data_IF_763364865173
#
_entry.id   IF_763364865173
#
_cell.length_a   1.000
_cell.length_b   1.000
_cell.length_c   1.000
_cell.angle_alpha   90.00
_cell.angle_beta   90.00
_cell.angle_gamma   90.00
#
_symmetry.space_group_name_H-M   'P 1'
#
loop_
_entity.id
_entity.type
_entity.pdbx_description
1 polymer ?
#
# COMPACT_ATOMS: atom_id res chain seq x y z
N UNK A 1 79.14 -34.36 5.13
CA UNK A 1 77.90 -34.77 5.37
C UNK A 1 77.00 -33.41 5.09
N UNK A 2 76.05 -33.37 4.37
CA UNK A 2 75.83 -31.98 3.71
C UNK A 2 74.74 -30.95 4.70
N UNK A 3 74.79 -30.17 4.80
CA UNK A 3 73.80 -29.47 5.91
C UNK A 3 72.16 -29.90 5.56
N UNK A 4 72.05 -30.15 6.41
CA UNK A 4 70.22 -29.89 7.06
C UNK A 4 69.56 -28.61 6.79
N UNK A 5 68.82 -28.36 5.25
CA UNK A 5 67.91 -27.28 4.58
C UNK A 5 67.09 -27.25 6.09
N UNK A 6 66.76 -26.46 6.98
CA UNK A 6 65.67 -25.93 7.19
C UNK A 6 64.24 -25.47 6.38
N UNK A 7 63.54 -26.74 6.23
CA UNK A 7 62.65 -26.06 5.78
C UNK A 7 61.51 -25.33 6.81
N UNK A 8 61.57 -23.95 6.46
CA UNK A 8 60.33 -23.21 7.11
C UNK A 8 58.86 -23.57 6.64
N UNK A 9 58.70 -24.02 7.38
CA UNK A 9 57.00 -24.62 7.12
C UNK A 9 56.61 -23.44 7.08
N UNK A 10 55.96 -22.75 5.81
CA UNK A 10 54.96 -21.73 6.10
C UNK A 10 53.56 -21.35 6.43
N UNK A 11 53.29 -21.45 7.64
CA UNK A 11 52.49 -20.95 8.38
C UNK A 11 51.02 -20.49 7.74
N UNK A 12 50.53 -21.36 6.72
CA UNK A 12 49.59 -20.65 5.95
C UNK A 12 48.02 -19.76 7.12
N UNK A 13 48.49 -18.92 7.27
CA UNK A 13 47.75 -18.18 7.95
C UNK A 13 46.26 -18.54 7.86
N UNK A 14 45.43 -19.30 8.32
CA UNK A 14 44.16 -19.65 8.54
C UNK A 14 42.90 -18.77 9.41
N UNK A 15 42.45 -18.01 8.79
CA UNK A 15 41.19 -17.28 8.97
C UNK A 15 40.21 -17.59 9.37
N UNK A 16 39.98 -17.21 10.62
CA UNK A 16 38.40 -17.97 11.03
C UNK A 16 37.72 -17.20 11.07
N UNK A 17 36.42 -17.46 10.70
CA UNK A 17 35.25 -16.76 10.41
C UNK A 17 34.20 -17.50 11.82
N UNK A 18 34.45 -18.25 12.17
CA UNK A 18 32.89 -18.88 13.41
C UNK A 18 32.56 -17.59 13.92
N UNK A 19 33.11 -16.44 14.61
CA UNK A 19 32.68 -15.14 15.08
C UNK A 19 31.63 -14.51 14.50
N UNK A 20 31.90 -14.94 13.21
CA UNK A 20 30.81 -13.72 11.95
C UNK A 20 29.83 -14.63 11.51
N UNK A 21 30.14 -15.82 11.61
CA UNK A 21 28.93 -16.62 11.03
C UNK A 21 28.38 -17.18 12.42
N UNK A 22 28.36 -17.08 13.54
CA UNK A 22 27.51 -17.08 14.80
C UNK A 22 26.54 -15.56 14.64
N UNK A 23 27.49 -14.75 14.30
CA UNK A 23 26.09 -13.41 14.61
C UNK A 23 25.91 -13.16 13.28
N UNK A 24 25.82 -13.92 12.29
CA UNK A 24 25.16 -13.66 11.28
C UNK A 24 23.99 -14.80 11.08
N UNK A 25 24.22 -15.58 12.31
CA UNK A 25 22.87 -16.51 12.49
C UNK A 25 21.69 -15.81 13.39
N UNK A 26 22.47 -15.13 14.40
CA UNK A 26 21.95 -14.32 15.34
C UNK A 26 21.37 -13.27 14.41
N UNK A 27 21.49 -12.73 13.31
CA UNK A 27 21.16 -11.77 12.09
C UNK A 27 19.96 -12.32 11.56
N UNK A 28 20.09 -13.60 11.25
CA UNK A 28 19.20 -14.11 10.58
C UNK A 28 17.85 -14.27 11.74
N UNK A 29 18.22 -14.19 12.84
CA UNK A 29 16.98 -14.77 13.18
C UNK A 29 15.86 -13.90 13.32
N UNK A 30 16.75 -12.52 13.06
CA UNK A 30 15.83 -11.37 13.48
C UNK A 30 14.26 -11.69 11.52
N UNK A 31 14.86 -12.04 10.68
CA UNK A 31 13.54 -12.10 10.03
C UNK A 31 12.34 -12.72 10.16
N UNK A 32 12.63 -13.48 11.63
CA UNK A 32 11.37 -13.66 12.71
C UNK A 32 10.17 -12.35 13.05
N UNK A 33 10.81 -11.69 13.28
CA UNK A 33 10.49 -10.38 13.89
C UNK A 33 10.01 -9.62 12.88
N UNK A 34 10.52 -9.36 11.76
CA UNK A 34 10.03 -8.88 10.69
C UNK A 34 8.63 -9.29 9.86
N UNK A 35 9.13 -10.66 9.70
CA UNK A 35 7.72 -12.15 9.43
C UNK A 35 6.47 -11.61 10.24
N UNK A 36 6.45 -11.04 11.53
CA UNK A 36 5.41 -11.16 12.61
C UNK A 36 5.27 -9.50 12.27
N UNK A 37 6.08 -9.01 12.43
CA UNK A 37 5.72 -7.31 11.96
C UNK A 37 4.44 -7.33 10.76
N UNK A 38 5.03 -7.61 9.90
CA UNK A 38 3.83 -7.78 8.62
C UNK A 38 2.44 -8.54 8.86
N UNK A 39 2.84 -9.89 9.72
CA UNK A 39 1.44 -10.37 9.74
C UNK A 39 0.49 -9.20 11.01
N UNK A 40 0.86 -8.74 11.90
CA UNK A 40 0.04 -7.45 12.48
C UNK A 40 -0.34 -6.52 11.66
N UNK A 41 0.70 -5.80 10.76
CA UNK A 41 -0.04 -5.11 9.78
C UNK A 41 -1.04 -5.33 8.80
N UNK A 42 -1.20 -6.88 8.51
CA UNK A 42 -2.02 -7.55 7.09
C UNK A 42 -3.31 -7.46 8.48
N UNK A 43 -3.31 -7.92 9.95
CA UNK A 43 -4.16 -8.17 10.68
C UNK A 43 -5.33 -6.89 11.01
N UNK A 44 -4.25 -5.54 10.87
CA UNK A 44 -4.93 -4.80 11.94
C UNK A 44 -5.54 -3.34 10.25
N UNK A 45 -4.71 -4.02 9.16
CA UNK A 45 -5.34 -3.27 8.00
C UNK A 45 -6.31 -4.33 7.20
N UNK A 46 -7.04 -5.21 7.79
CA UNK A 46 -7.99 -6.23 7.76
C UNK A 46 -9.36 -5.73 8.82
N UNK A 47 -9.08 -5.48 9.53
CA UNK A 47 -9.97 -4.65 10.94
C UNK A 47 -10.52 -3.75 10.53
N UNK A 48 -9.33 -2.46 10.26
CA UNK A 48 -10.15 -1.50 9.99
C UNK A 48 -10.92 -1.07 8.25
N UNK A 49 -10.32 -2.43 7.45
CA UNK A 49 -11.28 -2.71 6.16
C UNK A 49 -13.33 -2.68 6.80
N UNK A 50 -12.97 -3.91 7.36
CA UNK A 50 -14.36 -4.19 8.26
C UNK A 50 -15.03 -3.17 8.71
N UNK A 51 -14.64 -2.36 9.59
CA UNK A 51 -15.43 -1.60 10.48
C UNK A 51 -15.53 -0.41 9.56
N UNK A 52 -15.73 -0.27 8.31
CA UNK A 52 -16.08 1.04 7.31
C UNK A 52 -15.43 2.32 8.07
N UNK A 53 -14.09 2.28 8.41
CA UNK A 53 -13.96 3.44 9.40
C UNK A 53 -13.32 4.61 7.87
N UNK A 54 -14.06 5.62 7.52
CA UNK A 54 -13.67 6.41 6.84
C UNK A 54 -12.42 7.38 7.44
N UNK A 55 -11.15 6.73 7.00
CA UNK A 55 -9.92 6.74 7.97
C UNK A 55 -9.05 6.68 6.93
N UNK A 56 -7.87 7.67 6.46
CA UNK A 56 -7.02 7.78 5.85
C UNK A 56 -5.64 6.87 6.17
N UNK A 57 -6.14 5.50 7.24
CA UNK A 57 -5.33 4.45 7.26
C UNK A 57 -4.83 3.51 6.35
N UNK A 58 -5.77 3.00 5.32
CA UNK A 58 -5.68 2.00 4.72
C UNK A 58 -4.02 2.52 4.12
N UNK A 59 -4.02 3.38 3.53
CA UNK A 59 -2.41 4.04 2.60
C UNK A 59 -1.49 4.03 3.83
N UNK A 60 -1.42 3.94 5.09
CA UNK A 60 -0.38 3.98 6.64
C UNK A 60 -0.39 2.65 6.42
N UNK A 61 -1.34 1.59 6.47
CA UNK A 61 -0.42 0.39 6.84
C UNK A 61 0.32 -0.20 4.96
N UNK A 62 -0.62 -0.30 3.95
CA UNK A 62 0.28 -0.56 2.71
C UNK A 62 1.71 0.30 2.97
N UNK A 63 2.06 1.23 3.68
CA UNK A 63 2.96 1.58 3.48
C UNK A 63 4.14 1.45 4.82
N UNK A 64 3.32 1.16 6.00
CA UNK A 64 4.30 -0.05 7.01
C UNK A 64 4.35 -1.09 6.38
N UNK A 65 3.77 -1.95 5.46
CA UNK A 65 4.02 -3.41 4.40
C UNK A 65 4.80 -2.85 3.76
N UNK A 66 5.21 -2.15 3.29
CA UNK A 66 6.81 -2.18 2.20
C UNK A 66 8.13 -1.64 3.28
N UNK A 67 7.72 -1.31 4.03
CA UNK A 67 9.02 -0.73 4.69
C UNK A 67 9.32 -1.75 5.79
N UNK A 68 8.52 -2.88 6.33
CA UNK A 68 8.67 -4.00 6.30
C UNK A 68 9.42 -5.04 5.28
N UNK A 69 9.17 -4.88 4.09
CA UNK A 69 9.57 -5.80 3.03
C UNK A 69 10.86 -5.59 2.40
N UNK A 70 10.94 -4.30 2.49
CA UNK A 70 12.24 -3.18 1.90
C UNK A 70 13.00 -4.09 3.31
N UNK A 71 12.65 -3.85 4.82
CA UNK A 71 13.75 -3.94 5.55
C UNK A 71 14.23 -5.56 5.53
N UNK A 72 13.46 -6.60 5.00
CA UNK A 72 13.74 -8.10 5.34
C UNK A 72 14.16 -8.33 3.42
N UNK A 73 14.18 -7.91 2.59
CA UNK A 73 15.09 -7.80 1.28
C UNK A 73 16.31 -7.13 1.70
N UNK A 74 16.65 -5.93 2.47
CA UNK A 74 17.97 -4.64 2.80
C UNK A 74 18.47 -6.39 3.54
N UNK A 75 18.00 -6.87 4.82
CA UNK A 75 18.31 -7.82 5.46
C UNK A 75 18.99 -9.09 4.93
N UNK A 76 17.85 -9.77 4.10
CA UNK A 76 18.51 -10.63 3.29
C UNK A 76 19.73 -10.13 2.43
N UNK A 77 19.59 -9.66 2.12
CA UNK A 77 20.98 -9.12 0.72
C UNK A 77 22.32 -8.58 1.44
N UNK A 78 22.34 -7.93 2.82
CA UNK A 78 23.29 -8.28 4.17
C UNK A 78 24.05 -9.44 3.96
N UNK A 79 22.68 -10.02 4.69
CA UNK A 79 23.21 -11.88 4.87
C UNK A 79 23.53 -12.83 3.37
N UNK A 80 23.74 -12.06 2.53
CA UNK A 80 24.01 -12.98 1.12
C UNK A 80 25.29 -12.58 0.52
N UNK A 81 25.65 -11.04 1.17
CA UNK A 81 26.63 -10.60 0.49
C UNK A 81 28.35 -10.77 1.75
N UNK A 82 28.10 -10.64 3.25
CA UNK A 82 28.61 -11.63 3.86
C UNK A 82 29.24 -12.79 3.71
N UNK A 83 28.15 -13.63 3.59
CA UNK A 83 27.95 -15.07 3.43
C UNK A 83 29.15 -15.23 2.07
N UNK A 84 28.86 -14.65 0.89
CA UNK A 84 29.44 -14.44 0.07
C UNK A 84 31.06 -14.20 -0.20
N UNK A 85 31.52 -12.90 0.69
CA UNK A 85 32.71 -12.39 1.15
C UNK A 85 33.24 -13.43 1.74
N UNK A 86 32.57 -14.23 2.91
CA UNK A 86 33.16 -15.34 3.63
C UNK A 86 34.00 -16.48 2.59
N UNK A 87 33.32 -17.36 1.64
CA UNK A 87 32.80 -18.57 0.45
C UNK A 87 34.12 -17.94 -0.26
N UNK A 88 34.36 -16.60 -0.83
CA UNK A 88 35.42 -16.06 -1.52
C UNK A 88 37.17 -16.06 -0.73
N UNK A 89 36.72 -15.44 0.42
CA UNK A 89 38.32 -15.45 1.15
C UNK A 89 38.24 -16.95 1.43
N UNK A 90 37.58 -17.92 1.61
CA UNK A 90 38.03 -19.43 1.75
C UNK A 90 38.88 -19.76 0.79
N UNK A 91 37.92 -19.84 -0.55
CA UNK A 91 38.63 -20.27 -1.83
C UNK A 91 40.01 -19.51 -2.37
N UNK A 92 39.95 -18.22 -2.34
CA UNK A 92 40.73 -17.65 -2.33
C UNK A 92 42.72 -17.90 -1.94
N UNK A 93 42.11 -17.77 -0.80
CA UNK A 93 43.64 -18.08 0.03
C UNK A 93 44.47 -16.96 0.13
N UNK A 94 43.57 -15.86 0.32
CA UNK A 94 44.86 -14.17 -0.04
C UNK A 94 46.21 -14.87 0.98
N UNK A 95 47.30 -14.12 0.95
CA UNK A 95 48.38 -14.60 1.23
C UNK A 95 48.45 -13.38 2.78
N UNK A 96 47.41 -12.45 1.97
CA UNK A 96 47.29 -11.15 3.40
C UNK A 96 45.84 -10.75 3.28
N UNK A 97 45.63 -10.98 4.59
CA UNK A 97 43.49 -10.52 4.95
C UNK A 97 43.12 -9.83 4.37
N UNK A 98 42.60 -9.66 3.31
CA UNK A 98 41.37 -8.07 2.90
C UNK A 98 41.10 -7.21 3.42
N UNK A 99 40.66 -6.40 3.13
CA UNK A 99 39.63 -5.90 3.88
C UNK A 99 38.10 -6.23 3.57
N UNK A 100 37.43 -6.93 4.72
CA UNK A 100 37.01 -7.64 5.06
C UNK A 100 35.47 -7.08 4.63
N UNK A 101 34.93 -5.49 5.60
CA UNK A 101 34.20 -4.54 5.08
C UNK A 101 34.48 -3.97 4.21
N UNK A 102 35.24 -3.43 3.11
CA UNK A 102 35.04 -3.22 1.46
C UNK A 102 34.41 -4.49 0.84
N UNK A 103 34.75 -5.23 0.82
CA UNK A 103 34.41 -6.28 -0.12
C UNK A 103 32.66 -6.97 0.36
N UNK A 104 32.47 -6.38 1.57
CA UNK A 104 30.93 -7.02 2.29
C UNK A 104 30.48 -5.59 1.68
N UNK A 105 30.78 -4.88 1.70
CA UNK A 105 29.88 -3.32 1.15
C UNK A 105 29.85 -3.28 0.09
N UNK A 106 31.01 -3.35 -0.94
CA UNK A 106 30.91 -3.22 -2.50
C UNK A 106 29.88 -4.97 -2.74
N UNK A 107 29.88 -6.12 -2.44
CA UNK A 107 29.28 -7.22 -2.85
C UNK A 107 27.89 -6.61 -2.60
N UNK A 108 27.41 -6.07 -1.13
CA UNK A 108 25.67 -5.66 -0.90
C UNK A 108 25.27 -4.81 -1.82
N UNK A 109 25.98 -3.57 -2.01
CA UNK A 109 25.78 -2.22 -2.97
C UNK A 109 25.51 -3.19 -4.02
N UNK A 110 25.92 -3.72 -4.42
CA UNK A 110 26.04 -4.37 -6.16
C UNK A 110 24.51 -5.06 -6.03
N UNK A 111 24.42 -5.69 -4.96
CA UNK A 111 22.87 -6.46 -4.78
C UNK A 111 22.03 -5.55 -4.68
N UNK A 112 21.80 -4.54 -4.13
CA UNK A 112 21.10 -3.17 -4.04
C UNK A 112 21.01 -2.30 -5.38
N UNK A 113 21.59 -2.03 -6.26
CA UNK A 113 21.85 -2.24 -7.63
C UNK A 113 21.05 -2.40 -8.41
N UNK A 114 20.72 -3.66 -7.73
CA UNK A 114 19.23 -4.76 -9.11
C UNK A 114 18.39 -4.85 -8.33
N UNK A 115 18.30 -3.68 -7.15
CA UNK A 115 16.61 -3.64 -6.41
C UNK A 115 16.07 -2.77 -7.38
N UNK A 116 15.01 -3.89 -7.38
CA UNK A 116 13.41 -2.99 -8.14
C UNK A 116 12.45 -2.97 -7.09
N UNK A 117 11.39 -2.09 -7.06
CA UNK A 117 10.04 -1.65 -6.46
C UNK A 117 9.29 -2.71 -6.82
N UNK A 118 9.54 -4.18 -8.41
CA UNK A 118 8.82 -5.58 -8.39
C UNK A 118 9.34 -6.22 -7.84
N UNK A 119 10.64 -6.22 -6.76
CA UNK A 119 10.54 -7.19 -5.82
C UNK A 119 9.87 -7.24 -5.16
N UNK A 120 8.85 -6.33 -4.34
CA UNK A 120 8.30 -6.54 -3.48
C UNK A 120 6.35 -7.44 -4.24
N UNK A 121 6.50 -7.73 -5.82
CA UNK A 121 5.79 -8.43 -5.78
C UNK A 121 5.85 -10.33 -5.60
N UNK A 122 7.45 -10.42 -5.28
CA UNK A 122 8.06 -11.84 -5.17
C UNK A 122 7.72 -11.96 -3.17
N UNK A 123 7.66 -10.77 -2.58
CA UNK A 123 7.26 -10.99 -1.29
C UNK A 123 5.86 -11.90 -1.14
N UNK A 124 6.02 -13.37 -0.56
CA UNK A 124 4.53 -13.88 -0.86
C UNK A 124 3.89 -13.31 0.32
N UNK A 125 4.34 -12.95 1.63
CA UNK A 125 2.94 -12.35 2.60
C UNK A 125 2.64 -10.82 1.99
N UNK A 126 3.55 -10.21 1.31
CA UNK A 126 2.58 -8.72 0.38
C UNK A 126 1.95 -9.00 -0.34
N UNK A 127 2.19 -9.77 -1.45
CA UNK A 127 1.41 -10.64 -2.73
C UNK A 127 -0.31 -11.14 -2.17
N UNK A 128 0.06 -11.57 -0.66
CA UNK A 128 -1.11 -12.33 0.55
C UNK A 128 -1.85 -10.94 0.81
N UNK A 129 -1.24 -10.19 1.51
CA UNK A 129 -2.13 -8.76 2.23
C UNK A 129 -2.55 -8.05 1.17
N UNK A 130 -1.70 -7.72 0.01
CA UNK A 130 -2.71 -7.19 -1.18
C UNK A 130 -3.60 -7.89 -2.04
N UNK A 131 -4.09 -8.76 -1.74
CA UNK A 131 -4.74 -9.82 -2.48
C UNK A 131 -5.84 -9.60 -1.31
N UNK A 132 -5.69 -9.92 -0.37
CA UNK A 132 -6.88 -10.35 1.02
C UNK A 132 -7.54 -8.88 0.77
N UNK A 133 -6.88 -7.89 1.23
CA UNK A 133 -7.71 -6.12 1.15
C UNK A 133 -8.89 -6.15 -0.29
N UNK A 134 -7.62 -6.77 -1.48
CA UNK A 134 -9.06 -6.78 -2.34
C UNK A 134 -10.64 -7.54 -2.39
N UNK A 135 -10.30 -8.24 -2.07
CA UNK A 135 -11.37 -9.54 -2.05
C UNK A 135 -12.28 -8.87 -0.67
N UNK A 136 -12.12 -8.37 0.32
CA UNK A 136 -12.53 -8.15 1.11
C UNK A 136 -13.35 -6.85 1.04
N UNK A 137 -12.46 -5.81 0.29
CA UNK A 137 -13.36 -4.74 -0.18
C UNK A 137 -14.70 -5.09 -1.30
N UNK A 138 -14.27 -6.23 -2.51
CA UNK A 138 -15.19 -6.74 -3.40
C UNK A 138 -16.40 -6.51 -2.23
N UNK A 139 -16.73 -7.65 -1.58
CA UNK A 139 -17.56 -7.89 -0.69
C UNK A 139 -18.30 -6.98 0.10
N UNK A 140 -17.55 -5.89 0.32
CA UNK A 140 -18.39 -4.42 0.68
C UNK A 140 -19.10 -3.47 -0.01
N UNK A 141 -18.71 -3.89 -1.74
CA UNK A 141 -18.63 -2.93 -2.54
C UNK A 141 -20.46 -3.39 -3.35
N UNK A 142 -21.25 -4.78 -2.90
CA UNK A 142 -22.19 -5.26 -3.44
C UNK A 142 -23.69 -4.68 -3.70
N UNK A 143 -24.11 -4.17 -4.49
CA UNK A 143 -24.73 -3.30 -5.00
C UNK A 143 -26.13 -3.92 -4.21
N UNK A 144 -26.63 -2.77 -3.44
CA UNK A 144 -28.31 -3.18 -3.05
C UNK A 144 -29.07 -3.43 -4.12
N UNK A 145 -29.27 -4.84 -4.26
CA UNK A 145 -30.91 -4.94 -4.94
C UNK A 145 -31.78 -3.99 -4.92
N UNK A 146 -32.38 -3.19 -5.45
CA UNK A 146 -33.52 -2.55 -5.30
C UNK A 146 -34.80 -3.58 -5.91
N UNK A 147 -35.22 -4.16 -4.33
CA UNK A 147 -36.22 -4.87 -4.59
C UNK A 147 -36.98 -3.82 -5.32
N UNK A 148 -37.91 -3.99 -6.64
CA UNK A 148 -39.44 -3.79 -7.01
C UNK A 148 -39.67 -5.12 -7.34
N UNK A 149 -40.85 -5.86 -6.29
CA UNK A 149 -42.33 -6.34 -6.19
C UNK A 149 -42.92 -5.44 -7.21
N UNK A 150 -43.56 -5.57 -8.67
CA UNK A 150 -44.91 -5.81 -8.80
C UNK A 150 -45.37 -5.94 -9.76
N UNK A 151 -45.84 -7.28 -10.21
CA UNK A 151 -46.45 -7.48 -11.80
C UNK A 151 -47.18 -6.31 -12.30
N UNK A 152 -47.01 -6.16 -13.79
CA UNK A 152 -47.66 -5.05 -14.67
C UNK A 152 -48.94 -6.01 -14.86
N UNK A 153 -50.32 -6.78 -13.83
CA UNK A 153 -51.36 -7.11 -14.35
C UNK A 153 -52.03 -5.78 -15.93
N UNK A 154 -52.05 -6.32 -16.73
CA UNK A 154 -52.59 -5.72 -17.91
C UNK A 154 -54.37 -6.08 -18.39
N UNK A 155 -55.01 -5.78 -17.15
CA UNK A 155 -56.55 -5.70 -17.82
C UNK A 155 -57.58 -4.61 -16.64
N UNK A 156 -57.63 -3.42 -17.03
CA UNK A 156 -59.30 -2.64 -17.22
C UNK A 156 -59.93 -2.12 -17.50
N UNK A 157 -60.25 -1.90 -18.22
CA UNK A 157 -61.63 -1.29 -19.45
C UNK A 157 -61.55 -0.27 -19.05
N UNK A 158 -61.73 0.83 -19.70
CA UNK A 158 -62.77 2.28 -20.21
C UNK A 158 -63.66 1.62 -20.18
N UNK A 159 -64.99 1.95 -19.54
CA UNK A 159 -66.56 2.75 -19.58
C UNK A 159 -66.94 3.51 -18.47
N UNK A 160 -67.57 4.29 -19.22
CA UNK A 160 -68.16 5.62 -18.46
C UNK A 160 -69.85 5.30 -18.71
N UNK A 161 -70.90 5.35 -17.77
CA UNK A 161 -71.97 5.55 -18.05
C UNK A 161 -73.55 5.03 -16.57
N UNK A 162 -73.68 5.73 -15.84
CA UNK A 162 -75.12 5.83 -15.88
C UNK A 162 -75.29 5.08 -14.35
N UNK A 163 -76.63 5.82 -13.78
CA UNK A 163 -77.28 5.76 -12.92
C UNK A 163 -77.87 4.90 -11.45
N UNK A 164 -78.32 5.70 -10.32
CA UNK A 164 -79.39 5.74 -9.49
C UNK A 164 -79.40 4.43 -7.97
N UNK A 165 -79.66 4.98 -7.28
CA UNK A 165 -80.53 4.69 -6.36
C UNK A 165 -80.33 3.79 -5.36
N UNK A 166 -81.12 3.64 -3.78
CA UNK A 166 -80.98 3.45 -2.76
C UNK A 166 -80.77 2.70 -1.87
N UNK A 167 -80.21 2.67 -0.62
CA UNK A 167 -80.65 1.57 0.33
C UNK A 167 -79.46 1.82 1.52
N UNK A 168 -79.38 2.56 2.78
CA UNK A 168 -79.36 2.60 4.38
C UNK A 168 -78.35 1.67 4.88
N UNK A 169 -77.63 1.91 5.87
CA UNK A 169 -77.22 1.47 7.22
C UNK A 169 -76.02 0.19 6.89
N UNK A 170 -74.71 0.61 7.95
CA UNK A 170 -74.90 0.80 9.08
C UNK A 170 -73.26 0.84 9.45
N UNK A 171 -72.28 1.36 10.36
CA UNK A 171 -71.47 1.69 11.17
C UNK A 171 -70.20 0.41 10.83
N UNK A 172 -69.07 0.89 10.94
CA UNK A 172 -67.60 0.90 11.74
C UNK A 172 -66.58 1.84 11.55
N UNK A 173 -65.89 2.25 13.02
CA UNK A 173 -64.60 3.40 13.34
C UNK A 173 -63.67 2.81 12.42
N UNK A 174 -62.67 3.99 12.18
CA UNK A 174 -61.12 4.01 12.44
C UNK A 174 -60.38 4.81 11.64
N UNK A 175 -60.44 5.79 11.82
CA UNK A 175 -59.15 6.81 12.55
C UNK A 175 -58.23 7.17 11.25
N UNK A 176 -56.63 8.44 11.96
CA UNK A 176 -56.13 8.90 10.99
C UNK A 176 -56.82 9.28 9.76
N UNK A 177 -57.13 10.55 9.71
CA UNK A 177 -55.86 11.95 8.87
C UNK A 177 -54.62 12.16 9.71
N UNK A 178 -53.24 12.28 8.78
CA UNK A 178 -53.23 13.29 7.93
C UNK A 178 -52.39 12.72 6.68
N UNK A 179 -52.06 13.41 6.05
CA UNK A 179 -51.67 13.30 4.73
C UNK A 179 -50.53 14.68 4.71
N UNK A 180 -49.35 14.59 5.01
CA UNK A 180 -48.10 15.75 4.89
C UNK A 180 -47.20 15.07 3.67
N UNK A 181 -47.63 15.06 2.50
CA UNK A 181 -46.79 15.12 1.36
C UNK A 181 -45.98 16.56 1.82
N UNK A 182 -45.02 16.62 2.23
CA UNK A 182 -44.10 17.74 2.12
C UNK A 182 -43.00 17.96 1.15
N UNK A 183 -43.11 18.86 0.53
CA UNK A 183 -42.21 19.12 -0.46
C UNK A 183 -40.62 18.89 -1.26
N UNK A 184 -40.14 18.21 -1.69
CA UNK A 184 -38.87 17.43 -1.28
C UNK A 184 -38.65 18.81 -2.66
N UNK A 185 -37.66 19.71 -1.90
CA UNK A 185 -37.39 21.12 -2.15
C UNK A 185 -35.65 20.55 -2.67
N UNK A 186 -35.64 20.37 -3.90
CA UNK A 186 -34.57 19.76 -4.75
C UNK A 186 -33.10 21.37 -5.29
N UNK A 187 -32.36 21.07 -3.99
CA UNK A 187 -31.28 22.45 -4.18
C UNK A 187 -30.73 22.19 -5.31
N UNK A 188 -30.37 23.37 -5.81
CA UNK A 188 -29.13 23.33 -7.00
C UNK A 188 -27.93 23.43 -5.89
N UNK A 189 -27.03 22.45 -6.47
CA UNK A 189 -25.14 22.54 -6.25
C UNK A 189 -24.48 23.57 -6.03
N UNK A 190 -24.21 24.38 -5.70
CA UNK A 190 -23.54 25.85 -6.35
C UNK A 190 -21.99 24.81 -6.49
N UNK A 191 -21.88 24.43 -8.09
CA UNK A 191 -20.47 24.16 -8.40
C UNK A 191 -19.42 25.21 -7.71
N UNK A 192 -18.23 25.17 -7.27
CA UNK A 192 -17.42 25.91 -6.87
C UNK A 192 -16.05 26.11 -7.97
N UNK A 193 -16.31 26.95 -9.27
CA UNK A 193 -15.70 26.77 -10.38
C UNK A 193 -13.89 27.50 -10.36
N UNK A 194 -14.03 28.26 -8.93
CA UNK A 194 -12.60 28.59 -8.71
C UNK A 194 -11.35 27.49 -8.24
N UNK A 195 -10.63 27.96 -8.87
CA UNK A 195 -9.23 26.88 -8.20
C UNK A 195 -8.56 27.83 -6.64
N UNK A 196 -8.56 26.48 -5.86
CA UNK A 196 -7.70 27.33 -4.70
C UNK A 196 -6.35 27.56 -4.83
N UNK A 197 -5.72 26.93 -6.28
CA UNK A 197 -3.97 27.81 -6.31
C UNK A 197 -4.01 28.94 -6.82
N UNK A 198 -4.90 29.18 -8.07
CA UNK A 198 -4.64 30.71 -8.54
C UNK A 198 -5.62 31.29 -8.29
N UNK A 199 -6.77 30.79 -7.35
CA UNK A 199 -8.06 32.05 -7.46
C UNK A 199 -8.69 32.46 -8.67
N UNK A 200 -8.91 31.85 -9.75
CA UNK A 200 -9.49 32.07 -11.42
C UNK A 200 -10.14 30.78 -11.42
N UNK A 201 -10.76 31.09 -12.06
CA UNK A 201 -11.75 30.07 -12.45
C UNK A 201 -11.19 29.17 -13.28
N UNK A 202 -11.63 27.83 -13.05
CA UNK A 202 -10.95 26.51 -13.70
C UNK A 202 -11.31 26.35 -15.19
N UNK A 203 -10.54 25.98 -15.82
CA UNK A 203 -10.74 25.88 -17.58
C UNK A 203 -10.87 24.29 -17.94
N UNK A 204 -9.88 23.67 -16.81
CA UNK A 204 -9.30 22.37 -17.07
C UNK A 204 -9.55 21.98 -15.52
N UNK A 205 -10.72 21.10 -14.88
CA UNK A 205 -10.54 20.74 -13.23
C UNK A 205 -9.92 19.65 -13.38
N UNK A 206 -9.18 19.35 -12.19
CA UNK A 206 -8.44 17.44 -12.12
C UNK A 206 -8.77 17.57 -10.52
N UNK A 207 -9.08 16.43 -10.63
CA UNK A 207 -9.75 16.17 -8.83
C UNK A 207 -8.53 15.44 -8.24
N UNK A 208 -8.09 16.04 -7.19
CA UNK A 208 -7.41 15.14 -6.34
C UNK A 208 -7.58 13.83 -5.73
N UNK A 209 -7.13 12.84 -5.84
CA UNK A 209 -7.72 11.80 -5.60
C UNK A 209 -7.71 11.40 -3.78
N UNK A 210 -6.86 12.34 -2.91
CA UNK A 210 -6.42 12.04 -1.60
C UNK A 210 -7.51 12.77 -0.49
N UNK A 211 -7.98 14.44 -1.44
CA UNK A 211 -8.92 15.04 -0.52
C UNK A 211 -9.53 15.43 -1.34
N UNK A 212 -10.06 15.10 -2.41
CA UNK A 212 -11.68 15.57 -2.66
C UNK A 212 -11.20 17.00 -3.49
N UNK A 213 -10.31 17.87 -3.45
CA UNK A 213 -10.35 19.15 -3.93
C UNK A 213 -9.99 19.31 -5.29
N UNK A 214 -10.74 19.99 -6.07
CA UNK A 214 -10.41 20.51 -7.78
C UNK A 214 -9.39 21.47 -7.89
N UNK A 215 -8.73 21.37 -8.53
CA UNK A 215 -7.88 21.99 -9.04
C UNK A 215 -7.67 22.48 -10.57
N UNK A 216 -7.12 23.73 -11.22
CA UNK A 216 -6.63 23.89 -12.78
C UNK A 216 -5.81 23.15 -12.81
N UNK A 217 -5.56 22.64 -13.49
CA UNK A 217 -4.76 21.64 -14.31
C UNK A 217 -2.94 21.92 -14.48
N UNK A 218 -3.06 23.02 -15.14
CA UNK A 218 -1.81 23.76 -15.07
C UNK A 218 -1.25 24.33 -13.73
N UNK A 219 -1.99 24.49 -12.75
CA UNK A 219 -1.85 25.25 -11.62
C UNK A 219 -1.19 23.75 -10.64
N UNK A 220 -1.97 23.10 -10.73
CA UNK A 220 -1.27 22.06 -9.76
C UNK A 220 -0.17 21.31 -10.56
N UNK A 221 -0.21 21.09 -11.50
CA UNK A 221 1.38 20.57 -12.34
C UNK A 221 2.30 21.69 -12.47
N UNK A 222 2.17 22.35 -12.12
CA UNK A 222 3.47 23.64 -11.93
C UNK A 222 4.01 23.62 -10.58
N UNK A 223 2.79 23.61 -9.48
CA UNK A 223 3.22 23.68 -8.03
C UNK A 223 3.80 22.01 -8.13
N UNK A 224 3.34 20.67 -8.37
CA UNK A 224 4.64 19.72 -8.00
C UNK A 224 6.01 19.90 -8.85
N UNK A 225 5.96 20.01 -9.61
CA UNK A 225 7.49 20.29 -10.83
C UNK A 225 8.41 21.08 -9.76
N UNK A 226 7.36 22.14 -9.65
CA UNK A 226 8.69 22.68 -8.61
C UNK A 226 9.23 22.52 -7.27
N UNK A 227 8.10 22.25 -6.18
CA UNK A 227 8.50 20.98 -5.13
C UNK A 227 9.25 19.97 -5.55
N UNK A 228 9.67 19.50 -6.80
CA UNK A 228 10.68 18.28 -7.03
C UNK A 228 12.19 19.19 -7.27
N UNK A 229 11.89 20.21 -7.72
CA UNK A 229 12.81 21.09 -8.13
C UNK A 229 13.56 21.05 -7.55
N UNK A 230 13.25 21.86 -6.02
CA UNK A 230 13.70 21.95 -4.78
C UNK A 230 13.97 20.99 -3.87
N UNK A 231 13.19 19.98 -4.22
CA UNK A 231 14.01 18.79 -3.32
C UNK A 231 15.14 17.99 -4.29
N UNK A 232 15.54 18.01 -5.10
CA UNK A 232 16.74 17.91 -5.54
C UNK A 232 18.05 19.13 -5.49
N UNK A 233 17.52 20.14 -5.80
CA UNK A 233 18.62 21.03 -4.74
C UNK A 233 19.19 21.31 -4.42
N UNK A 234 18.23 20.30 -2.89
CA UNK A 234 18.30 20.65 -0.91
C UNK A 234 19.56 19.06 -1.32
N UNK A 235 18.43 18.18 -1.87
CA UNK A 235 19.84 16.76 -1.71
C UNK A 235 20.60 16.98 -2.75
N UNK A 236 20.98 17.48 -3.48
CA UNK A 236 22.94 17.89 -4.33
C UNK A 236 23.26 18.45 -3.28
N UNK A 237 22.47 20.03 -2.67
CA UNK A 237 23.83 20.29 -1.37
C UNK A 237 23.93 19.69 -0.18
N UNK A 238 22.78 18.84 -0.01
CA UNK A 238 23.63 17.59 1.25
C UNK A 238 24.08 16.65 0.79
N UNK A 239 24.77 16.33 -0.34
CA UNK A 239 25.66 15.44 -1.14
C UNK A 239 27.05 16.12 -1.04
N UNK A 240 27.14 17.58 -1.29
CA UNK A 240 28.35 18.29 -1.24
C UNK A 240 28.81 18.81 0.34
N UNK A 241 28.56 18.64 0.99
CA UNK A 241 28.81 19.04 2.63
C UNK A 241 29.65 17.73 3.26
#
# INVERSE_FOLDING_TARGET
MPGRSSTSSGSTRYISFSGVESALSSLKNFQSCISSGMDTVSSVALDLVETQTEVSSEHSMDKAMVEFAKMDRELSHYVKAVQSTINHVKEERPEKVPDLKLLVEKKFLALQDKNSDADFKENEKFVQFKQQLRELKKQLVKPKEDGRHSEFDPNKDSSRAGNERDGIHADRENDLTEGVDEDMIVTQSQTNFICPITQLEMKKPVKNKMCGHTYEEEAIVRMIESKHKRKKKAWTMALCL
#
